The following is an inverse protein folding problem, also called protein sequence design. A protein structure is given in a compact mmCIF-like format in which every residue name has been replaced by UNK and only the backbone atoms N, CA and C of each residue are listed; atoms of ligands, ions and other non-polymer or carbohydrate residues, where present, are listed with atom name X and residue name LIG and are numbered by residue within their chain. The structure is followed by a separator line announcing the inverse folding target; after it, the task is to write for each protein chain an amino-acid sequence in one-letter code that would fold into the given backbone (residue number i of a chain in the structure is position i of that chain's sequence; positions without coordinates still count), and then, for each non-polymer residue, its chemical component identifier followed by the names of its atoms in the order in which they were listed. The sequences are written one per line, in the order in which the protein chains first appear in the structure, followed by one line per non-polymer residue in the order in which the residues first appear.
data_IF_318392332496
#
_entry.id   IF_318392332496
#
_cell.length_a   1.000
_cell.length_b   1.000
_cell.length_c   1.000
_cell.angle_alpha   90.00
_cell.angle_beta   90.00
_cell.angle_gamma   90.00
#
_symmetry.space_group_name_H-M   'P 1'
#
loop_
_entity.id
_entity.type
_entity.pdbx_description
1 polymer ?
#
# COMPACT_ATOMS: atom_id res chain seq x y z
N UNK A 1 -2.83 -27.57 -0.18
CA UNK A 1 -3.07 -26.80 -1.45
C UNK A 1 -3.69 -25.36 -1.17
N UNK A 2 -4.62 -25.26 0.00
CA UNK A 2 -5.58 -24.58 0.37
C UNK A 2 -5.45 -23.10 0.76
N UNK A 3 -3.98 -22.99 1.55
CA UNK A 3 -3.37 -22.10 2.08
C UNK A 3 -3.05 -20.82 0.97
N UNK A 4 -2.61 -21.26 -0.34
CA UNK A 4 -2.48 -20.81 -1.56
C UNK A 4 -3.19 -20.01 -1.99
N UNK A 5 -4.05 -21.06 -2.36
CA UNK A 5 -5.51 -20.72 -3.16
C UNK A 5 -6.25 -19.50 -2.20
N UNK A 6 -5.95 -19.21 -1.02
CA UNK A 6 -6.63 -18.25 -0.32
C UNK A 6 -5.38 -17.19 -0.19
N UNK A 7 -4.50 -17.63 -0.12
CA UNK A 7 -3.02 -16.06 -0.04
C UNK A 7 -3.50 -15.51 -2.05
N UNK A 8 -3.96 -16.20 -2.60
CA UNK A 8 -3.92 -15.60 -4.23
C UNK A 8 -5.27 -15.06 -4.49
N UNK A 9 -6.14 -15.15 -3.47
CA UNK A 9 -7.53 -14.57 -3.70
C UNK A 9 -7.31 -13.49 -2.88
N UNK A 10 -6.66 -13.42 -1.69
CA UNK A 10 -6.30 -12.22 -1.10
C UNK A 10 -5.01 -11.08 -1.95
N UNK A 11 -4.15 -11.61 -2.82
CA UNK A 11 -3.59 -10.94 -3.35
C UNK A 11 -4.31 -10.51 -4.34
N UNK A 12 -5.34 -10.74 -5.25
CA UNK A 12 -6.05 -10.22 -5.85
C UNK A 12 -6.96 -9.23 -5.53
N UNK A 13 -6.81 -8.93 -4.67
CA UNK A 13 -8.33 -8.19 -3.82
C UNK A 13 -7.34 -6.77 -3.36
N UNK A 14 -5.75 -7.38 -3.46
CA UNK A 14 -4.82 -6.15 -2.87
C UNK A 14 -4.69 -4.93 -3.68
N UNK A 15 -5.11 -5.14 -4.80
CA UNK A 15 -5.26 -3.88 -5.80
C UNK A 15 -6.55 -2.82 -5.65
N UNK A 16 -7.33 -3.18 -5.51
CA UNK A 16 -8.91 -2.92 -4.69
C UNK A 16 -8.53 -2.05 -3.53
N UNK A 17 -7.41 -2.51 -2.87
CA UNK A 17 -7.41 -2.13 -1.37
C UNK A 17 -6.98 -0.33 -1.74
N UNK A 18 -5.44 -0.70 -2.79
CA UNK A 18 -4.14 0.11 -3.23
C UNK A 18 -5.14 1.43 -4.02
N UNK A 19 -6.07 1.25 -4.49
CA UNK A 19 -7.12 2.04 -5.43
C UNK A 19 -7.45 3.04 -4.05
N UNK A 20 -8.29 2.42 -3.82
CA UNK A 20 -9.25 3.45 -2.48
C UNK A 20 -8.02 4.31 -1.77
N UNK A 21 -6.71 3.90 -1.67
CA UNK A 21 -5.51 4.81 -1.14
C UNK A 21 -5.13 5.91 -2.25
N UNK A 22 -5.54 6.21 -3.48
CA UNK A 22 -5.12 6.87 -4.23
C UNK A 22 -4.13 8.17 -4.12
N UNK A 23 -5.27 8.96 -2.81
CA UNK A 23 -4.80 9.94 -2.57
C UNK A 23 -3.26 9.85 -1.50
N UNK A 24 -3.28 8.82 -0.49
CA UNK A 24 -1.89 8.84 0.02
C UNK A 24 -0.96 8.53 -0.97
N UNK A 25 -0.82 7.48 -1.77
CA UNK A 25 -0.37 7.47 -2.94
C UNK A 25 0.00 8.09 -3.41
N UNK A 26 -0.30 9.05 -3.99
CA UNK A 26 0.24 10.15 -4.84
C UNK A 26 0.82 10.98 -4.21
N UNK A 27 0.58 11.17 -2.94
CA UNK A 27 1.18 12.12 -1.80
C UNK A 27 2.81 10.92 -1.30
N UNK A 28 2.96 10.05 -1.77
CA UNK A 28 3.93 9.31 -1.62
C UNK A 28 4.65 9.31 -2.65
N UNK A 29 4.12 9.38 -3.91
CA UNK A 29 4.96 9.10 -5.30
C UNK A 29 5.45 10.80 -5.50
N UNK A 30 4.50 11.55 -5.20
CA UNK A 30 5.10 13.24 -5.02
C UNK A 30 6.64 12.96 -4.38
N UNK A 31 6.66 12.61 -3.17
CA UNK A 31 7.56 12.76 -2.14
C UNK A 31 9.06 11.94 -3.18
N UNK A 32 8.57 10.74 -3.27
CA UNK A 32 9.63 10.00 -4.12
C UNK A 32 10.49 10.32 -5.23
N UNK A 33 9.12 10.99 -5.79
CA UNK A 33 9.66 11.87 -7.39
C UNK A 33 10.43 13.23 -7.14
N UNK A 34 10.05 13.78 -6.26
CA UNK A 34 11.21 14.89 -6.17
C UNK A 34 12.82 14.56 -6.32
N UNK A 35 12.94 13.29 -5.31
CA UNK A 35 14.47 13.04 -5.19
C UNK A 35 14.94 11.80 -6.03
N UNK A 36 14.23 11.82 -6.93
CA UNK A 36 14.30 10.61 -7.89
C UNK A 36 15.46 10.07 -8.21
N UNK A 37 16.34 11.09 -8.24
CA UNK A 37 18.16 10.33 -8.41
C UNK A 37 18.61 10.59 -7.24
N UNK A 38 17.95 10.21 -5.83
CA UNK A 38 19.04 10.08 -4.63
C UNK A 38 18.13 9.95 -3.15
N UNK A 39 16.98 8.59 -3.60
CA UNK A 39 16.04 8.76 -2.60
C UNK A 39 16.93 7.41 -1.85
N UNK A 40 16.94 8.34 -0.79
CA UNK A 40 17.61 7.34 0.76
C UNK A 40 16.31 7.15 1.01
N UNK A 41 16.87 5.99 2.12
CA UNK A 41 15.88 5.31 2.99
C UNK A 41 15.11 6.03 3.87
N UNK A 42 13.96 5.61 3.72
CA UNK A 42 13.35 6.75 5.13
C UNK A 42 12.92 8.27 4.79
N UNK A 43 12.98 8.68 3.94
CA UNK A 43 12.75 9.97 3.09
C UNK A 43 11.66 10.30 2.97
N UNK A 44 10.65 9.81 2.77
CA UNK A 44 9.50 10.01 2.94
C UNK A 44 8.43 8.60 3.63
N UNK A 45 8.90 8.45 4.38
CA UNK A 45 8.64 7.61 5.45
C UNK A 45 6.96 7.89 6.10
N UNK A 46 6.80 9.13 6.03
CA UNK A 46 5.83 9.98 7.06
C UNK A 46 4.50 9.60 5.81
N UNK A 47 5.06 9.64 4.45
CA UNK A 47 3.55 9.26 3.29
C UNK A 47 3.33 8.11 3.36
N UNK A 48 4.73 7.24 3.48
CA UNK A 48 4.58 5.66 3.35
C UNK A 48 3.72 5.32 4.21
N UNK A 49 4.38 5.57 5.35
CA UNK A 49 3.35 5.00 6.77
C UNK A 49 1.76 5.44 6.63
N UNK A 50 1.20 6.78 6.02
CA UNK A 50 -0.05 7.00 5.89
C UNK A 50 -0.79 6.16 4.67
N UNK A 51 0.46 5.98 4.13
CA UNK A 51 -0.10 4.85 2.56
C UNK A 51 -0.47 3.88 3.30
N UNK A 52 0.79 3.07 4.01
CA UNK A 52 0.31 1.53 4.54
C UNK A 52 -0.83 1.29 5.20
N UNK A 53 -1.21 2.48 6.32
CA UNK A 53 -2.10 2.73 7.60
C UNK A 53 -3.45 2.50 6.59
N UNK A 54 -3.57 3.18 5.76
CA UNK A 54 -4.46 3.41 4.24
C UNK A 54 -4.77 1.66 3.95
N UNK A 55 -4.39 1.07 3.48
CA UNK A 55 -3.93 0.02 2.86
C UNK A 55 -4.54 -0.96 3.60
N UNK A 56 -3.60 -1.15 5.03
CA UNK A 56 -3.85 -1.77 6.00
C UNK A 56 -5.58 -1.92 6.18
N UNK A 57 -5.60 -0.14 6.31
CA UNK A 57 -7.43 -0.63 7.16
C UNK A 57 -8.36 -0.54 6.12
N UNK A 58 -8.53 -0.38 4.79
CA UNK A 58 -9.15 -0.65 3.73
C UNK A 58 -8.73 -2.56 3.83
N UNK A 59 -7.74 -3.42 3.75
CA UNK A 59 -7.45 -4.70 3.96
C UNK A 59 -8.22 -5.24 4.83
N UNK A 60 -8.40 -4.71 6.60
CA UNK A 60 -8.97 -5.12 7.62
C UNK A 60 -10.50 -4.97 7.17
N UNK A 61 -11.10 -3.85 6.77
CA UNK A 61 -12.65 -3.87 6.06
C UNK A 61 -12.70 -4.59 5.32
N UNK A 62 -12.27 -4.93 4.55
CA UNK A 62 -12.42 -6.17 3.59
C UNK A 62 -12.41 -7.55 4.20
N UNK A 63 -12.39 -7.87 5.37
CA UNK A 63 -11.99 -8.96 6.34
C UNK A 63 -11.06 -10.07 6.42
N UNK A 64 -9.46 -9.14 5.55
CA UNK A 64 -8.24 -9.96 4.99
C UNK A 64 -7.57 -9.29 6.11
N UNK A 65 -6.80 -10.58 6.47
CA UNK A 65 -6.27 -10.29 7.61
C UNK A 65 -4.43 -10.27 7.12
N UNK A 66 -3.69 -8.85 7.21
CA UNK A 66 -2.79 -8.72 6.41
C UNK A 66 -1.66 -8.03 7.30
#
# INVERSE_FOLDING_TARGET
MDSVRKAKARLGSYSKWIASCGPEGAAYAKCVAQDLAEVQKGQCQAEFDAFKKCVQTAAKKAGSKL
#
